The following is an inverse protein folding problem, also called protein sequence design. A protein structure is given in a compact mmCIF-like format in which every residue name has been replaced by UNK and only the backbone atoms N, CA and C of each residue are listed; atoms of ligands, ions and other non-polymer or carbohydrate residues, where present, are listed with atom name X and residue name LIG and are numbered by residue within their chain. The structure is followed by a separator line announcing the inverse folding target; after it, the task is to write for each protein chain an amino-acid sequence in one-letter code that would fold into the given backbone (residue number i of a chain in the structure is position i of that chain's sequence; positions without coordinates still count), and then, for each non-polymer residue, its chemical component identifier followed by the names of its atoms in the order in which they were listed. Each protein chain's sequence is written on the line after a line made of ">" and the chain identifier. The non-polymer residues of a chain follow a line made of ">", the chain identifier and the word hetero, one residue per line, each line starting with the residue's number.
data_IF_073529282286
#
_entry.id   IF_073529282286
#
_cell.length_a   1.000
_cell.length_b   1.000
_cell.length_c   1.000
_cell.angle_alpha   90.00
_cell.angle_beta   90.00
_cell.angle_gamma   90.00
#
_symmetry.space_group_name_H-M   'P 1'
#
loop_
_entity.id
_entity.type
_entity.pdbx_description
1 polymer ?
#
# COMPACT_ATOMS: atom_id res chain seq x y z
N UNK A 1 34.84 43.00 -69.68
CA UNK A 1 35.35 44.03 -68.44
C UNK A 1 36.52 43.12 -67.91
N UNK A 2 38.15 43.56 -67.81
CA UNK A 2 39.27 42.65 -67.43
C UNK A 2 39.48 42.20 -66.45
N UNK A 3 39.02 41.42 -65.87
CA UNK A 3 38.93 40.60 -64.66
C UNK A 3 40.74 41.30 -63.79
N UNK A 4 40.36 41.96 -62.35
CA UNK A 4 41.85 42.08 -61.75
C UNK A 4 42.92 41.08 -61.61
N UNK A 5 43.77 41.65 -61.75
CA UNK A 5 45.08 40.55 -61.29
C UNK A 5 45.03 39.89 -59.91
N UNK A 6 44.07 40.53 -59.32
CA UNK A 6 44.06 39.78 -57.85
C UNK A 6 42.88 38.97 -57.84
N UNK A 7 42.03 39.24 -58.68
CA UNK A 7 40.77 37.87 -58.93
C UNK A 7 41.63 36.60 -59.57
N UNK A 8 42.72 37.05 -60.70
CA UNK A 8 42.64 35.62 -61.07
C UNK A 8 43.53 34.92 -60.27
N UNK A 9 44.77 35.78 -59.20
CA UNK A 9 45.22 35.61 -58.31
C UNK A 9 44.83 34.11 -57.57
N UNK A 10 43.65 34.66 -56.83
CA UNK A 10 42.71 34.00 -56.25
C UNK A 10 42.47 32.62 -56.25
N UNK A 11 41.80 32.72 -57.97
CA UNK A 11 41.44 32.13 -58.52
C UNK A 11 42.16 30.60 -59.17
N UNK A 12 43.43 31.23 -59.12
CA UNK A 12 44.19 30.19 -59.73
C UNK A 12 44.98 29.41 -58.27
N UNK A 13 44.73 30.15 -57.32
CA UNK A 13 45.10 29.07 -55.41
C UNK A 13 43.79 28.18 -55.40
N UNK A 14 42.80 28.91 -55.84
CA UNK A 14 41.78 28.21 -55.67
C UNK A 14 41.30 26.88 -56.30
N UNK A 15 41.85 27.06 -57.23
CA UNK A 15 42.07 25.87 -58.45
C UNK A 15 43.25 24.82 -57.92
N UNK A 16 44.14 25.39 -57.47
CA UNK A 16 45.41 24.52 -57.16
C UNK A 16 45.33 23.87 -55.99
N UNK A 17 44.16 24.24 -55.18
CA UNK A 17 43.98 23.48 -53.81
C UNK A 17 42.86 22.59 -54.08
N UNK A 18 42.03 22.86 -55.13
CA UNK A 18 40.78 21.78 -55.38
C UNK A 18 41.00 20.60 -56.35
N UNK A 19 42.28 21.03 -57.30
CA UNK A 19 42.79 19.57 -58.35
C UNK A 19 43.98 19.34 -57.74
N UNK A 20 44.90 20.01 -56.94
CA UNK A 20 45.98 19.49 -56.63
C UNK A 20 46.34 19.46 -54.81
N UNK A 21 45.45 19.70 -54.29
CA UNK A 21 45.64 19.57 -52.39
C UNK A 21 46.55 20.14 -52.18
N UNK A 22 47.69 21.48 -52.78
CA UNK A 22 48.17 22.44 -51.98
C UNK A 22 48.16 23.57 -52.77
N UNK A 23 49.06 24.37 -51.86
CA UNK A 23 48.48 25.83 -52.72
C UNK A 23 49.90 26.31 -53.75
N UNK A 24 49.75 26.97 -54.86
CA UNK A 24 50.27 26.62 -56.02
C UNK A 24 51.63 27.88 -55.62
N UNK A 25 52.81 27.54 -55.78
CA UNK A 25 54.18 28.37 -55.88
C UNK A 25 54.27 29.85 -56.43
N UNK A 26 55.21 31.03 -55.87
CA UNK A 26 55.15 32.08 -56.59
C UNK A 26 55.31 31.90 -57.73
N UNK A 27 56.02 31.53 -58.50
CA UNK A 27 56.45 31.22 -59.60
C UNK A 27 55.97 30.64 -60.83
N UNK A 28 54.66 29.48 -60.18
CA UNK A 28 53.33 29.05 -60.58
C UNK A 28 52.00 29.86 -61.06
N UNK A 29 52.09 30.79 -60.15
CA UNK A 29 51.26 31.88 -60.27
C UNK A 29 51.76 32.87 -61.45
N UNK A 30 52.57 33.25 -61.53
CA UNK A 30 53.19 34.25 -62.54
C UNK A 30 53.30 33.27 -64.03
N UNK A 31 53.20 32.10 -63.88
CA UNK A 31 53.37 31.60 -65.18
C UNK A 31 52.50 31.68 -65.56
N UNK A 32 50.80 31.35 -65.27
CA UNK A 32 49.75 31.51 -65.48
C UNK A 32 49.01 33.05 -65.52
N UNK A 33 49.51 34.09 -65.27
CA UNK A 33 48.99 35.15 -65.07
C UNK A 33 49.18 35.59 -66.46
N UNK A 34 51.08 34.96 -66.34
CA UNK A 34 51.72 35.66 -67.70
C UNK A 34 50.76 34.70 -68.95
N UNK A 35 50.55 33.85 -69.01
CA UNK A 35 50.12 32.60 -70.03
C UNK A 35 48.70 33.00 -70.35
N UNK A 36 47.28 33.39 -69.42
CA UNK A 36 45.93 34.51 -69.28
C UNK A 36 46.49 35.60 -70.33
N UNK A 37 47.20 36.42 -69.92
CA UNK A 37 48.09 37.74 -70.47
C UNK A 37 48.22 37.56 -71.94
N UNK A 38 49.12 36.78 -72.77
CA UNK A 38 49.76 36.31 -74.13
C UNK A 38 48.51 35.56 -74.63
N UNK A 39 47.92 34.68 -74.20
CA UNK A 39 47.44 33.77 -75.39
C UNK A 39 45.84 34.23 -74.97
N UNK A 40 45.37 35.76 -74.35
CA UNK A 40 44.20 35.44 -74.22
C UNK A 40 43.31 34.03 -73.52
N UNK A 41 44.30 33.26 -72.45
CA UNK A 41 43.58 32.43 -71.89
C UNK A 41 42.59 32.52 -70.71
N UNK A 42 41.61 31.76 -70.78
CA UNK A 42 40.32 31.69 -69.61
C UNK A 42 40.49 31.05 -68.55
N UNK A 43 39.64 31.28 -67.46
CA UNK A 43 40.03 30.37 -65.98
C UNK A 43 40.12 29.03 -66.41
N UNK A 44 38.92 28.59 -67.67
CA UNK A 44 38.78 27.71 -68.22
C UNK A 44 40.26 26.71 -68.77
N UNK A 45 41.08 27.37 -69.65
CA UNK A 45 42.54 26.88 -70.01
C UNK A 45 43.36 26.48 -68.21
N UNK A 46 43.23 27.30 -67.31
CA UNK A 46 43.67 27.08 -65.74
C UNK A 46 43.60 26.13 -65.48
N UNK A 47 41.98 25.95 -65.12
CA UNK A 47 40.91 25.02 -64.90
C UNK A 47 41.75 23.28 -65.55
N UNK A 48 41.66 23.33 -67.13
CA UNK A 48 42.43 22.06 -68.10
C UNK A 48 43.45 21.85 -67.85
N UNK A 49 44.45 22.25 -67.78
CA UNK A 49 45.73 22.57 -67.19
C UNK A 49 45.82 22.10 -66.31
N UNK A 50 44.93 22.84 -64.86
CA UNK A 50 45.55 21.71 -63.62
C UNK A 50 45.08 20.58 -63.35
N UNK A 51 43.13 20.26 -64.15
CA UNK A 51 42.91 19.34 -64.03
C UNK A 51 43.43 18.11 -64.82
N UNK A 52 44.90 18.13 -65.71
CA UNK A 52 45.26 17.18 -66.65
C UNK A 52 46.65 17.21 -65.73
N UNK A 53 47.28 17.86 -65.04
CA UNK A 53 48.33 17.74 -63.98
C UNK A 53 48.84 16.60 -63.57
N UNK A 54 49.80 15.97 -63.80
CA UNK A 54 49.94 14.27 -63.17
C UNK A 54 49.81 13.89 -61.62
N UNK A 55 50.16 15.28 -60.53
CA UNK A 55 48.96 15.17 -59.28
C UNK A 55 47.69 15.17 -59.48
N UNK A 56 46.95 15.63 -60.15
CA UNK A 56 45.43 15.42 -59.96
C UNK A 56 44.76 14.66 -60.35
N UNK A 57 45.65 13.62 -61.41
CA UNK A 57 44.97 12.72 -62.30
C UNK A 57 45.39 11.76 -61.05
N UNK A 58 46.92 11.97 -60.68
CA UNK A 58 47.31 10.68 -59.14
C UNK A 58 46.10 10.65 -58.07
N UNK A 59 45.75 11.98 -57.45
CA UNK A 59 44.70 11.99 -56.40
C UNK A 59 43.42 11.82 -56.99
N UNK A 60 42.79 12.00 -57.99
CA UNK A 60 41.71 10.98 -58.64
C UNK A 60 41.55 9.73 -58.35
N UNK A 61 43.04 9.11 -58.59
CA UNK A 61 42.66 7.55 -58.34
C UNK A 61 43.18 7.20 -57.02
N UNK A 62 44.12 8.30 -56.23
CA UNK A 62 43.94 7.45 -55.19
C UNK A 62 42.87 7.13 -54.11
N UNK A 63 41.52 8.08 -54.15
CA UNK A 63 40.76 8.00 -53.15
C UNK A 63 39.86 6.91 -53.28
N UNK A 64 39.44 6.09 -54.56
CA UNK A 64 39.07 4.90 -54.90
C UNK A 64 39.75 3.73 -54.67
N UNK A 65 40.70 4.29 -54.52
CA UNK A 65 41.68 2.91 -54.60
C UNK A 65 41.97 2.38 -53.05
N UNK A 66 42.16 3.82 -52.24
CA UNK A 66 42.06 3.87 -51.03
C UNK A 66 40.57 3.35 -49.78
N UNK A 67 39.42 3.25 -50.43
CA UNK A 67 38.40 2.71 -50.60
C UNK A 67 38.74 1.38 -51.13
N UNK A 68 38.76 1.05 -51.46
CA UNK A 68 39.29 -0.56 -52.41
C UNK A 68 39.68 -1.34 -51.14
N UNK A 69 41.12 -0.97 -50.85
CA UNK A 69 41.51 -1.46 -49.63
C UNK A 69 41.12 -1.26 -48.38
N UNK A 70 40.25 -0.59 -47.70
CA UNK A 70 39.26 -0.43 -46.97
C UNK A 70 38.47 -1.51 -46.86
N UNK A 71 37.82 -1.49 -47.90
CA UNK A 71 36.45 -2.24 -48.34
C UNK A 71 36.75 -3.63 -48.24
N UNK A 72 37.64 -4.02 -49.52
CA UNK A 72 38.14 -5.63 -49.26
C UNK A 72 39.20 -6.17 -48.50
N UNK A 73 40.00 -5.64 -48.20
CA UNK A 73 41.50 -5.58 -47.11
C UNK A 73 41.29 -5.45 -45.54
N UNK A 74 40.30 -4.74 -45.45
CA UNK A 74 39.94 -4.32 -44.22
C UNK A 74 40.86 -3.29 -43.50
N UNK A 75 41.67 -2.82 -44.26
CA UNK A 75 43.11 -1.94 -43.96
C UNK A 75 43.22 -0.84 -44.82
N UNK A 76 43.98 0.47 -44.88
CA UNK A 76 44.42 1.51 -45.44
C UNK A 76 45.55 0.81 -46.69
N UNK A 77 45.16 1.29 -47.58
CA UNK A 77 46.64 1.48 -49.16
C UNK A 77 48.02 2.16 -48.30
N UNK A 78 49.12 1.51 -47.94
CA UNK A 78 50.10 2.66 -47.74
C UNK A 78 50.91 3.19 -48.82
N UNK A 79 51.43 4.56 -48.56
CA UNK A 79 51.96 4.92 -49.46
C UNK A 79 52.64 4.41 -50.76
N UNK A 80 53.55 3.29 -50.67
CA UNK A 80 54.22 2.33 -51.81
C UNK A 80 53.29 1.61 -52.26
N UNK A 81 51.89 1.18 -51.84
CA UNK A 81 51.14 0.37 -52.40
C UNK A 81 50.27 1.31 -53.87
N UNK A 82 49.81 2.68 -53.02
CA UNK A 82 49.21 3.58 -53.91
C UNK A 82 50.40 3.86 -55.23
N UNK A 83 51.55 4.15 -55.34
CA UNK A 83 52.71 4.73 -55.78
C UNK A 83 52.92 3.76 -57.33
N UNK A 84 53.10 2.42 -56.19
CA UNK A 84 52.81 0.99 -57.51
C UNK A 84 51.58 1.08 -58.09
N UNK A 85 50.22 1.23 -57.90
CA UNK A 85 49.02 1.04 -58.72
C UNK A 85 49.32 2.52 -59.43
N UNK A 86 49.46 3.84 -59.39
CA UNK A 86 49.99 4.92 -60.02
C UNK A 86 50.24 4.17 -60.92
N UNK A 87 51.98 3.75 -60.87
CA UNK A 87 52.86 3.23 -62.35
C UNK A 87 51.86 2.42 -63.03
N UNK A 88 51.58 1.69 -62.18
CA UNK A 88 50.75 0.08 -63.53
C UNK A 88 49.83 0.55 -63.84
N UNK A 89 48.73 1.92 -63.50
CA UNK A 89 48.04 1.89 -64.77
C UNK A 89 48.74 2.95 -65.67
N UNK A 90 49.92 3.39 -65.58
CA UNK A 90 50.20 4.54 -66.34
C UNK A 90 51.15 3.87 -67.60
N UNK A 91 51.94 3.00 -67.11
CA UNK A 91 52.58 1.78 -67.68
C UNK A 91 51.59 0.66 -69.01
N UNK A 92 50.39 0.29 -68.04
CA UNK A 92 49.71 -0.71 -68.62
C UNK A 92 48.51 -0.32 -69.25
N UNK A 93 47.81 0.86 -68.87
CA UNK A 93 46.90 2.16 -69.49
C UNK A 93 45.51 1.08 -68.46
N UNK A 94 45.89 0.83 -67.11
CA UNK A 94 44.28 0.30 -66.48
C UNK A 94 43.70 1.50 -66.12
N UNK A 95 42.65 1.21 -66.17
CA UNK A 95 41.55 2.33 -65.70
C UNK A 95 41.82 2.11 -63.90
N UNK A 96 40.82 3.07 -63.26
CA UNK A 96 40.86 2.72 -61.83
C UNK A 96 40.17 1.70 -61.31
N UNK A 97 38.41 1.64 -62.45
CA UNK A 97 38.24 -0.15 -62.09
C UNK A 97 39.01 -1.11 -62.31
N UNK A 98 39.58 -1.40 -62.76
CA UNK A 98 40.76 -2.21 -62.88
C UNK A 98 41.44 -2.91 -62.19
N UNK A 99 42.58 -1.50 -61.23
CA UNK A 99 42.74 -1.58 -59.87
C UNK A 99 41.97 -2.00 -58.82
N UNK A 100 40.58 -1.72 -59.16
CA UNK A 100 39.83 -1.87 -58.02
C UNK A 100 39.36 -3.69 -57.92
N UNK A 101 39.28 -4.01 -59.22
CA UNK A 101 38.85 -6.00 -59.10
C UNK A 101 40.06 -6.57 -58.81
N UNK A 102 41.41 -5.72 -59.38
CA UNK A 102 42.60 -6.41 -58.74
C UNK A 102 42.48 -6.91 -57.48
N UNK A 103 42.53 -5.72 -56.50
CA UNK A 103 42.47 -5.96 -55.44
C UNK A 103 41.12 -6.62 -54.56
N UNK A 104 40.18 -6.32 -55.27
CA UNK A 104 38.80 -6.97 -54.93
C UNK A 104 39.24 -9.05 -54.93
N UNK A 105 40.17 -9.24 -55.64
CA UNK A 105 40.55 -10.39 -56.24
C UNK A 105 41.45 -11.08 -55.67
N UNK A 106 42.31 -10.08 -54.76
CA UNK A 106 43.19 -10.68 -54.26
C UNK A 106 43.06 -11.64 -53.12
N UNK A 107 44.15 -12.57 -52.97
CA UNK A 107 43.62 -13.83 -52.03
C UNK A 107 43.03 -13.47 -50.52
N UNK A 108 43.86 -12.00 -50.06
CA UNK A 108 43.81 -11.82 -49.55
C UNK A 108 42.62 -10.91 -48.77
N UNK A 109 41.75 -10.47 -49.67
CA UNK A 109 40.34 -10.07 -49.86
C UNK A 109 39.06 -11.22 -49.60
N UNK A 110 39.80 -12.45 -50.15
CA UNK A 110 38.82 -13.66 -49.57
C UNK A 110 39.19 -14.45 -48.18
N UNK A 111 40.34 -13.85 -47.53
CA UNK A 111 40.62 -14.07 -46.44
C UNK A 111 39.95 -13.47 -45.18
N UNK A 112 39.84 -11.75 -45.90
CA UNK A 112 39.30 -10.61 -44.81
C UNK A 112 37.94 -11.24 -44.98
N UNK A 113 36.82 -11.06 -45.99
CA UNK A 113 36.05 -11.53 -45.98
C UNK A 113 35.20 -13.04 -45.20
N UNK A 114 35.92 -14.00 -45.43
CA UNK A 114 35.81 -15.15 -44.65
C UNK A 114 35.65 -14.60 -43.13
N UNK A 115 36.92 -14.08 -42.35
CA UNK A 115 36.89 -13.89 -41.19
C UNK A 115 35.46 -12.81 -41.08
N UNK A 116 34.96 -11.88 -41.89
CA UNK A 116 33.99 -11.51 -41.54
C UNK A 116 32.74 -12.08 -41.71
N UNK A 117 32.60 -13.14 -42.71
CA UNK A 117 31.37 -14.49 -42.14
C UNK A 117 32.04 -15.24 -40.90
N UNK A 118 32.77 -15.46 -40.19
CA UNK A 118 32.95 -16.28 -39.34
C UNK A 118 32.48 -15.79 -37.69
N UNK A 119 33.21 -14.61 -38.09
CA UNK A 119 32.57 -13.59 -36.87
C UNK A 119 31.02 -13.13 -36.89
N UNK A 120 30.59 -12.84 -37.99
CA UNK A 120 28.68 -12.57 -38.40
C UNK A 120 27.61 -14.00 -37.62
N UNK A 121 28.52 -15.03 -37.86
CA UNK A 121 28.01 -16.60 -37.54
C UNK A 121 28.91 -16.87 -36.31
N UNK A 122 29.33 -16.43 -35.69
CA UNK A 122 29.73 -16.32 -34.27
C UNK A 122 29.30 -15.40 -33.41
N UNK A 123 28.75 -14.39 -33.96
CA UNK A 123 27.74 -13.13 -33.12
C UNK A 123 26.19 -13.84 -33.56
N UNK A 124 25.99 -14.56 -34.54
CA UNK A 124 24.57 -15.04 -34.96
C UNK A 124 24.26 -16.48 -33.50
N UNK A 125 25.31 -17.04 -33.62
CA UNK A 125 25.01 -18.23 -32.32
C UNK A 125 24.77 -17.66 -31.16
N UNK A 126 25.91 -16.71 -30.79
CA UNK A 126 25.88 -16.07 -29.44
C UNK A 126 24.47 -15.21 -29.14
N UNK A 127 23.96 -14.34 -30.39
CA UNK A 127 22.42 -13.58 -29.83
C UNK A 127 21.40 -15.13 -29.84
N UNK A 128 21.32 -16.10 -30.56
CA UNK A 128 20.41 -16.93 -30.79
C UNK A 128 20.35 -17.84 -28.92
N UNK A 129 22.23 -17.94 -28.35
CA UNK A 129 22.19 -18.95 -27.35
C UNK A 129 21.52 -17.67 -26.14
N UNK A 130 21.71 -16.38 -26.09
CA UNK A 130 21.53 -15.68 -25.50
C UNK A 130 20.24 -15.13 -24.98
N UNK A 131 19.55 -15.15 -26.49
CA UNK A 131 17.86 -15.30 -26.63
C UNK A 131 17.26 -16.28 -26.08
N UNK A 132 17.82 -17.94 -26.21
CA UNK A 132 17.38 -18.91 -25.27
C UNK A 132 17.50 -18.60 -23.71
N UNK A 133 18.47 -18.05 -23.26
CA UNK A 133 18.72 -18.00 -21.90
C UNK A 133 17.74 -17.10 -21.61
N UNK A 134 17.58 -15.68 -21.96
CA UNK A 134 16.58 -14.88 -21.51
C UNK A 134 15.24 -15.53 -21.93
N UNK A 135 14.88 -16.31 -22.46
CA UNK A 135 13.79 -17.25 -22.66
C UNK A 135 13.34 -17.94 -21.78
N UNK A 136 14.44 -18.67 -20.94
CA UNK A 136 14.61 -19.68 -19.96
C UNK A 136 13.98 -19.16 -18.68
N UNK A 137 14.86 -17.81 -18.57
CA UNK A 137 15.04 -16.91 -17.48
C UNK A 137 13.30 -16.28 -17.46
N UNK A 138 13.08 -15.99 -18.27
CA UNK A 138 11.10 -15.20 -18.50
C UNK A 138 10.40 -16.45 -17.73
N UNK A 139 10.85 -17.85 -18.21
CA UNK A 139 9.87 -18.92 -17.92
C UNK A 139 10.05 -19.00 -16.42
N UNK A 140 10.95 -18.82 -15.87
CA UNK A 140 11.03 -19.34 -14.11
C UNK A 140 10.69 -18.49 -13.39
N UNK A 141 10.81 -16.83 -14.03
CA UNK A 141 10.12 -15.58 -12.86
C UNK A 141 8.99 -15.76 -13.75
N UNK A 142 8.29 -16.52 -14.11
CA UNK A 142 6.87 -16.80 -14.46
C UNK A 142 6.21 -17.80 -13.40
N UNK A 143 6.91 -18.87 -13.45
CA UNK A 143 6.26 -19.61 -12.64
C UNK A 143 6.45 -18.94 -10.91
N UNK A 144 7.78 -18.76 -10.34
CA UNK A 144 7.90 -18.04 -9.30
C UNK A 144 7.24 -16.65 -8.83
N UNK A 145 6.48 -16.13 -9.79
CA UNK A 145 4.83 -15.36 -9.95
C UNK A 145 4.12 -16.15 -9.29
N UNK A 146 3.56 -17.16 -10.42
CA UNK A 146 2.26 -17.74 -10.33
C UNK A 146 2.40 -18.57 -9.00
N UNK A 147 3.27 -18.94 -8.18
CA UNK A 147 3.90 -19.69 -6.61
C UNK A 147 3.51 -18.42 -5.88
N UNK A 148 3.87 -17.65 -5.96
CA UNK A 148 3.71 -16.24 -4.88
C UNK A 148 2.04 -15.79 -4.71
N UNK A 149 1.47 -16.07 -6.04
CA UNK A 149 -0.21 -15.20 -6.15
C UNK A 149 -0.88 -16.73 -5.48
N UNK A 150 -0.32 -17.79 -5.95
CA UNK A 150 -0.89 -18.83 -5.04
C UNK A 150 -0.98 -18.30 -3.54
N UNK A 151 0.56 -18.47 -2.84
CA UNK A 151 0.72 -18.26 -1.40
C UNK A 151 0.33 -16.86 -0.68
N UNK A 152 -0.58 -16.10 -1.27
CA UNK A 152 -1.33 -14.67 -1.02
C UNK A 152 -2.71 -14.84 -1.36
N UNK A 153 -3.18 -16.14 -2.12
CA UNK A 153 -4.21 -16.15 -1.92
C UNK A 153 -4.81 -17.76 -0.73
N UNK A 154 -4.03 -18.19 -0.40
CA UNK A 154 -3.80 -19.20 0.29
C UNK A 154 -3.66 -18.53 2.13
N UNK A 155 -2.79 -17.44 2.17
CA UNK A 155 -2.79 -16.07 3.41
C UNK A 155 -4.33 -15.40 3.70
N UNK A 156 -4.70 -14.87 2.67
CA UNK A 156 -6.25 -14.42 2.66
C UNK A 156 -7.27 -15.15 2.73
N UNK A 157 -6.58 -16.06 2.55
CA UNK A 157 -8.15 -17.60 3.19
C UNK A 157 -7.61 -17.83 4.64
N UNK A 158 -6.70 -17.98 5.18
CA UNK A 158 -6.70 -18.31 6.36
C UNK A 158 -6.87 -16.80 7.01
N UNK A 159 -6.74 -15.60 6.57
CA UNK A 159 -6.93 -14.29 7.30
C UNK A 159 -8.60 -14.54 7.57
N UNK A 160 -9.25 -14.69 6.29
CA UNK A 160 -11.08 -14.81 6.50
C UNK A 160 -11.18 -15.85 7.51
N UNK A 161 -10.86 -16.98 7.89
CA UNK A 161 -10.94 -18.04 9.02
C UNK A 161 -10.51 -17.30 10.13
N UNK A 162 -9.52 -16.83 10.43
CA UNK A 162 -9.37 -16.20 11.42
C UNK A 162 -10.32 -15.47 11.86
N UNK A 163 -10.45 -14.33 11.28
CA UNK A 163 -11.92 -13.33 11.23
C UNK A 163 -13.37 -13.76 11.62
N UNK A 164 -13.57 -14.67 11.18
CA UNK A 164 -14.66 -15.70 11.50
C UNK A 164 -14.76 -16.14 12.95
N UNK A 165 -13.41 -16.98 13.23
CA UNK A 165 -13.13 -17.27 14.41
C UNK A 165 -13.19 -16.38 15.52
N UNK A 166 -12.82 -14.70 15.70
CA UNK A 166 -12.92 -13.95 16.48
C UNK A 166 -14.55 -13.31 16.09
N UNK A 167 -15.42 -13.03 15.29
CA UNK A 167 -16.70 -12.99 15.19
C UNK A 167 -17.16 -13.67 16.30
N UNK A 168 -16.89 -15.36 16.28
CA UNK A 168 -17.82 -16.40 16.83
C UNK A 168 -17.31 -16.32 18.58
N UNK A 169 -15.80 -16.05 18.56
CA UNK A 169 -15.53 -16.06 20.01
C UNK A 169 -16.25 -14.25 20.75
N UNK A 170 -16.26 -13.45 19.87
CA UNK A 170 -16.63 -11.79 20.26
C UNK A 170 -18.63 -12.75 20.63
N UNK A 171 -18.92 -13.14 20.21
CA UNK A 171 -20.23 -13.26 20.39
C UNK A 171 -20.82 -14.37 21.43
N UNK A 172 -19.72 -15.49 21.77
CA UNK A 172 -19.66 -16.34 23.02
C UNK A 172 -19.42 -15.39 24.14
N UNK A 173 -18.19 -14.31 24.35
CA UNK A 173 -18.18 -13.84 25.68
C UNK A 173 -19.29 -12.61 25.23
N UNK A 174 -20.09 -11.76 24.53
CA UNK A 174 -21.61 -11.50 25.05
C UNK A 174 -22.30 -12.16 25.22
N UNK A 175 -22.49 -13.50 25.06
CA UNK A 175 -23.81 -14.26 25.59
C UNK A 175 -22.91 -14.70 27.38
N UNK A 176 -22.28 -15.10 27.22
CA UNK A 176 -21.46 -14.98 28.60
C UNK A 176 -21.58 -14.06 29.37
N UNK A 177 -21.35 -12.79 29.23
CA UNK A 177 -21.29 -11.13 30.16
C UNK A 177 -23.11 -11.01 30.27
N UNK A 178 -24.35 -11.64 29.26
CA UNK A 178 -25.29 -11.37 29.66
C UNK A 178 -25.94 -12.50 30.69
N UNK A 179 -25.24 -13.97 30.79
CA UNK A 179 -25.57 -14.97 31.58
C UNK A 179 -25.47 -14.32 33.39
N UNK A 180 -24.31 -14.20 32.99
CA UNK A 180 -23.33 -13.53 34.24
C UNK A 180 -24.20 -12.15 34.71
N UNK A 181 -24.68 -11.15 33.78
CA UNK A 181 -25.79 -9.87 34.45
C UNK A 181 -26.79 -10.84 34.68
N UNK A 182 -27.26 -11.61 34.23
CA UNK A 182 -28.72 -12.43 34.61
C UNK A 182 -28.29 -12.79 36.11
N UNK A 183 -27.08 -14.04 36.15
CA UNK A 183 -27.04 -14.47 37.57
C UNK A 183 -27.17 -13.49 39.07
N UNK A 184 -26.08 -12.22 38.12
CA UNK A 184 -25.93 -11.25 39.56
C UNK A 184 -27.27 -10.57 39.81
N UNK A 185 -28.21 -10.47 38.91
CA UNK A 185 -29.73 -10.05 39.30
C UNK A 185 -30.41 -10.60 40.24
N UNK A 186 -30.50 -12.46 39.99
CA UNK A 186 -30.69 -13.09 40.83
C UNK A 186 -30.43 -13.41 42.06
N UNK A 187 -28.79 -13.39 42.07
CA UNK A 187 -27.96 -13.19 43.16
C UNK A 187 -28.84 -11.60 44.18
N UNK A 188 -28.76 -10.56 43.88
CA UNK A 188 -29.49 -9.29 44.33
C UNK A 188 -30.55 -9.38 44.58
N UNK A 189 -31.32 -10.06 44.17
CA UNK A 189 -32.67 -9.83 44.78
C UNK A 189 -33.06 -11.32 45.72
N UNK A 190 -31.83 -12.35 45.96
CA UNK A 190 -31.95 -13.30 46.85
C UNK A 190 -31.58 -12.74 48.18
N UNK A 191 -30.82 -11.74 47.90
CA UNK A 191 -29.67 -10.83 49.15
C UNK A 191 -30.96 -10.02 49.69
N UNK A 192 -31.62 -8.99 48.50
CA UNK A 192 -32.85 -8.83 49.34
C UNK A 192 -34.25 -9.63 50.13
N UNK A 193 -34.60 -10.24 49.65
CA UNK A 193 -35.47 -11.12 50.01
C UNK A 193 -34.70 -11.84 51.33
N UNK A 194 -33.56 -11.80 51.75
CA UNK A 194 -33.41 -12.94 52.58
C UNK A 194 -32.57 -11.43 54.09
N UNK A 195 -32.70 -10.39 53.45
CA UNK A 195 -33.18 -8.83 54.19
C UNK A 195 -33.97 -8.54 55.05
N UNK A 196 -35.44 -8.58 54.47
CA UNK A 196 -37.26 -9.07 54.35
C UNK A 196 -37.30 -9.92 55.27
N UNK A 197 -36.71 -11.22 55.40
CA UNK A 197 -36.92 -12.01 56.04
C UNK A 197 -36.24 -11.75 57.46
N UNK A 198 -35.36 -11.61 57.70
CA UNK A 198 -34.23 -11.34 58.86
C UNK A 198 -35.10 -9.95 59.91
N UNK A 199 -35.55 -8.62 58.85
CA UNK A 199 -36.15 -8.02 59.33
C UNK A 199 -37.39 -8.35 59.97
N UNK A 200 -38.37 -9.37 59.40
CA UNK A 200 -39.47 -9.71 60.14
C UNK A 200 -39.28 -10.59 61.37
N UNK A 201 -38.35 -11.39 60.99
CA UNK A 201 -37.84 -12.04 62.13
C UNK A 201 -37.55 -11.66 63.39
N UNK A 202 -37.04 -10.25 63.31
CA UNK A 202 -36.43 -9.63 64.27
C UNK A 202 -37.69 -8.90 64.74
N UNK A 203 -38.63 -8.38 64.11
CA UNK A 203 -39.72 -8.06 64.49
C UNK A 203 -40.79 -8.85 65.34
N UNK A 204 -40.64 -10.11 65.00
CA UNK A 204 -41.60 -10.88 65.58
C UNK A 204 -40.97 -11.33 67.22
N UNK A 205 -39.92 -11.57 67.01
CA UNK A 205 -39.30 -11.82 68.41
C UNK A 205 -39.10 -10.65 69.54
N UNK A 206 -39.12 -9.41 68.91
CA UNK A 206 -39.54 -7.96 69.36
C UNK A 206 -41.29 -8.11 70.31
N UNK A 207 -41.65 -8.80 69.08
CA UNK A 207 -43.29 -8.86 69.58
C UNK A 207 -43.61 -10.00 70.75
N UNK A 208 -42.87 -10.90 70.89
CA UNK A 208 -42.82 -12.28 71.67
C UNK A 208 -42.25 -11.50 72.87
N UNK A 209 -41.26 -11.04 73.10
CA UNK A 209 -40.75 -10.55 73.83
C UNK A 209 -41.63 -9.37 74.94
N UNK A 210 -42.18 -8.77 74.00
CA UNK A 210 -43.53 -7.69 74.21
C UNK A 210 -44.43 -8.24 75.53
N UNK A 211 -45.35 -9.70 74.49
CA UNK A 211 -46.10 -10.31 75.22
C UNK A 211 -45.64 -11.05 76.68
N UNK A 212 -44.43 -11.37 76.66
CA UNK A 212 -43.71 -12.09 78.08
C UNK A 212 -43.97 -11.10 78.99
N UNK A 213 -43.50 -9.88 78.44
CA UNK A 213 -43.15 -8.69 79.69
C UNK A 213 -44.56 -8.52 80.44
N UNK A 214 -45.50 -8.58 79.29
CA UNK A 214 -47.38 -7.91 79.36
C UNK A 214 -48.30 -8.98 80.36
N UNK A 215 -47.25 -10.30 80.20
CA UNK A 215 -47.84 -11.67 80.46
C UNK A 215 -47.32 -11.68 82.35
N UNK A 216 -46.21 -11.14 82.20
CA UNK A 216 -45.55 -10.62 83.65
C UNK A 216 -45.86 -9.68 84.51
N UNK A 217 -46.81 -8.62 83.88
CA UNK A 217 -47.11 -7.50 84.47
C UNK A 217 -48.56 -7.71 85.23
N UNK A 218 -49.66 -8.84 84.67
CA UNK A 218 -50.80 -9.41 84.18
C UNK A 218 -50.47 -10.04 85.59
N UNK A 219 -49.48 -10.93 85.87
CA UNK A 219 -49.46 -11.88 86.56
C UNK A 219 -48.98 -10.98 88.24
N UNK A 220 -47.74 -9.94 88.02
CA UNK A 220 -47.87 -8.79 89.33
C UNK A 220 -49.50 -8.66 89.99
N UNK A 221 -50.03 -7.76 88.87
CA UNK A 221 -51.21 -7.18 88.96
C UNK A 221 -52.80 -7.86 89.73
N UNK A 222 -52.40 -9.33 89.09
CA UNK A 222 -53.18 -10.66 89.47
C UNK A 222 -53.11 -10.77 91.21
N UNK A 223 -51.47 -11.29 91.18
CA UNK A 223 -51.13 -11.93 93.00
C UNK A 223 -51.18 -9.72 93.56
N UNK A 224 -50.89 -8.91 93.38
CA UNK A 224 -51.72 -7.75 94.27
C UNK A 224 -53.31 -7.82 94.79
N UNK A 225 -53.58 -7.66 93.26
CA UNK A 225 -55.17 -7.59 93.57
C UNK A 225 -55.48 -9.55 94.80
N UNK A 226 -55.43 -10.85 94.31
CA UNK A 226 -54.82 -11.25 95.79
C UNK A 226 -54.80 -10.78 96.80
N UNK A 227 -53.71 -10.09 97.19
CA UNK A 227 -53.49 -9.32 98.61
C UNK A 227 -54.39 -8.32 98.74
N UNK A 228 -55.02 -7.69 97.98
CA UNK A 228 -55.97 -6.38 98.20
C UNK A 228 -56.96 -7.10 98.64
N UNK A 229 -57.86 -8.21 98.40
CA UNK A 229 -58.82 -8.87 98.49
C UNK A 229 -58.73 -9.55 99.91
N UNK A 230 -57.74 -10.42 100.43
CA UNK A 230 -57.04 -11.01 101.13
C UNK A 230 -57.77 -9.84 102.96
N UNK A 231 -56.47 -8.66 102.56
CA UNK A 231 -56.50 -7.60 103.39
C UNK A 231 -58.03 -6.75 103.84
N UNK A 232 -58.94 -7.00 102.77
CA UNK A 232 -60.16 -6.62 102.55
C UNK A 232 -61.27 -7.34 103.58
N UNK A 233 -60.59 -8.74 103.44
CA UNK A 233 -61.40 -9.79 104.20
C UNK A 233 -60.51 -9.70 106.16
N UNK A 234 -59.66 -9.54 105.55
CA UNK A 234 -58.40 -9.17 107.30
C UNK A 234 -59.15 -8.12 107.79
N UNK A 235 -59.74 -7.51 107.15
CA UNK A 235 -60.36 -5.36 107.82
C UNK A 235 -61.56 -5.57 108.25
N UNK A 236 -62.46 -6.96 107.33
CA UNK A 236 -63.66 -7.12 107.76
C UNK A 236 -63.53 -7.73 108.85
N UNK A 237 -62.54 -8.90 109.04
CA UNK A 237 -62.39 -9.34 110.37
C UNK A 237 -61.91 -9.20 111.66
N UNK A 238 -61.06 -7.80 111.68
CA UNK A 238 -60.61 -7.40 112.77
C UNK A 238 -62.15 -5.58 112.93
N UNK A 239 -62.52 -5.27 112.07
CA UNK A 239 -63.32 -4.56 112.93
C UNK A 239 -64.45 -5.10 113.70
N UNK A 240 -64.58 -6.51 114.00
CA UNK A 240 -65.10 -6.85 114.85
C UNK A 240 -64.12 -7.60 116.48
N UNK A 241 -63.03 -7.02 116.49
CA UNK A 241 -62.45 -7.62 117.19
C UNK A 241 -60.92 -6.27 117.60
N UNK A 242 -61.95 -5.12 117.67
CA UNK A 242 -61.47 -4.18 118.70
C UNK A 242 -61.36 -2.83 118.58
N UNK A 243 -61.65 -1.80 120.08
CA UNK A 243 -62.29 -0.54 119.96
C UNK A 243 -61.43 -0.24 120.81
N UNK A 244 -60.33 1.18 120.51
CA UNK A 244 -59.57 2.08 121.95
C UNK A 244 -58.48 2.60 121.05
N UNK A 245 -58.73 4.71 121.32
CA UNK A 245 -57.79 5.66 121.53
C UNK A 245 -56.26 5.56 120.96
N UNK A 246 -55.92 6.05 120.02
CA UNK A 246 -55.82 8.01 120.15
C UNK A 246 -54.19 8.28 120.61
N UNK A 247 -54.03 8.84 119.89
CA UNK A 247 -52.42 10.29 120.43
C UNK A 247 -51.32 10.31 119.21
N UNK A 248 -51.68 11.25 119.07
CA UNK A 248 -50.68 12.10 117.40
C UNK A 248 -49.51 12.32 117.64
N UNK A 249 -48.51 12.70 116.59
CA UNK A 249 -47.95 13.74 115.99
C UNK A 249 -47.33 13.32 114.93
N UNK A 250 -47.26 14.69 113.83
CA UNK A 250 -46.51 14.83 112.54
C UNK A 250 -44.90 14.69 111.99
N UNK A 251 -44.58 13.63 111.03
CA UNK A 251 -43.69 14.14 110.66
C UNK A 251 -44.17 14.29 109.23
N UNK A 252 -44.03 15.56 107.92
CA UNK A 252 -44.14 15.27 106.70
C UNK A 252 -42.50 15.02 105.87
N UNK A 253 -43.05 14.25 104.75
CA UNK A 253 -41.94 13.93 103.74
C UNK A 253 -43.26 13.44 102.24
N UNK A 254 -43.18 14.71 102.05
CA UNK A 254 -43.29 15.12 100.73
C UNK A 254 -43.14 13.97 99.02
N UNK A 255 -44.68 14.47 99.03
CA UNK A 255 -44.77 14.39 97.35
C UNK A 255 -43.76 15.17 96.64
N UNK A 256 -42.86 14.65 95.78
CA UNK A 256 -42.14 15.56 94.99
C UNK A 256 -42.83 15.07 93.77
N UNK A 257 -43.43 15.88 93.16
CA UNK A 257 -44.08 15.46 91.40
C UNK A 257 -42.61 15.92 90.70
N UNK A 258 -42.77 15.34 89.32
CA UNK A 258 -42.18 15.97 87.92
C UNK A 258 -42.34 14.41 87.13
N UNK A 259 -43.29 15.23 86.63
CA UNK A 259 -43.45 15.98 84.79
C UNK A 259 -43.32 15.39 84.13
N UNK A 260 -43.59 14.68 82.99
CA UNK A 260 -44.11 14.59 82.17
C UNK A 260 -43.20 14.93 80.61
N UNK A 261 -43.40 14.30 79.34
CA UNK A 261 -43.32 14.78 78.36
C UNK A 261 -42.15 14.40 77.55
N UNK A 262 -41.70 13.49 77.20
CA UNK A 262 -41.63 12.81 75.47
C UNK A 262 -42.28 11.70 74.95
N UNK A 263 -43.47 11.95 74.14
CA UNK A 263 -43.70 12.90 72.91
C UNK A 263 -42.37 12.41 71.60
N UNK A 264 -42.90 11.30 71.41
CA UNK A 264 -42.44 10.61 69.89
C UNK A 264 -42.85 9.41 69.53
N UNK A 265 -44.18 9.08 69.21
CA UNK A 265 -44.58 9.74 67.81
C UNK A 265 -44.25 8.38 67.06
N UNK A 266 -45.45 7.41 66.94
CA UNK A 266 -45.60 6.70 66.08
C UNK A 266 -46.24 7.54 64.59
N UNK A 267 -45.64 7.94 63.77
CA UNK A 267 -45.74 8.24 62.34
C UNK A 267 -44.46 7.85 61.42
N UNK A 268 -44.67 6.82 60.73
CA UNK A 268 -45.24 7.29 59.41
C UNK A 268 -45.57 5.73 58.87
N UNK A 269 -46.55 5.58 58.47
CA UNK A 269 -47.28 4.98 57.53
C UNK A 269 -46.56 5.15 56.14
N UNK A 270 -46.22 4.44 55.40
CA UNK A 270 -45.83 4.56 53.44
C UNK A 270 -46.18 5.79 52.90
N UNK A 271 -45.07 6.03 52.36
CA UNK A 271 -45.67 6.94 50.81
C UNK A 271 -44.93 6.56 50.08
N UNK A 272 -45.02 5.31 49.63
CA UNK A 272 -44.54 5.34 47.97
C UNK A 272 -44.75 6.31 46.97
N UNK A 273 -43.84 7.35 46.70
CA UNK A 273 -43.12 7.98 45.52
C UNK A 273 -43.04 6.78 44.66
N UNK A 274 -43.66 6.55 43.60
CA UNK A 274 -43.93 6.71 42.22
C UNK A 274 -43.33 7.88 41.53
N UNK A 275 -41.56 7.91 41.23
CA UNK A 275 -41.23 9.05 40.32
C UNK A 275 -40.49 7.96 39.22
N UNK A 276 -40.54 8.00 38.44
CA UNK A 276 -39.99 7.91 37.03
C UNK A 276 -39.00 9.15 36.81
N UNK A 277 -37.73 8.82 37.20
CA UNK A 277 -36.64 9.56 36.23
C UNK A 277 -35.74 9.06 35.71
N UNK A 278 -36.23 8.08 34.58
CA UNK A 278 -34.82 7.90 34.29
C UNK A 278 -34.02 8.85 33.07
N UNK A 279 -32.83 8.88 33.97
CA UNK A 279 -32.29 9.48 33.30
C UNK A 279 -30.62 10.23 34.05
N UNK A 280 -29.75 9.26 33.25
CA UNK A 280 -27.66 9.53 33.03
C UNK A 280 -27.09 8.61 34.67
N UNK A 281 -26.91 8.06 34.46
CA UNK A 281 -25.23 7.51 34.94
C UNK A 281 -24.98 7.52 33.70
N UNK A 282 -23.55 9.09 33.49
CA UNK A 282 -22.38 8.88 32.35
C UNK A 282 -22.19 10.55 32.83
N UNK A 283 -21.16 10.37 33.44
CA UNK A 283 -19.94 11.50 33.43
C UNK A 283 -19.31 11.69 35.06
N UNK A 284 -18.05 11.22 35.22
CA UNK A 284 -16.81 11.83 35.11
C UNK A 284 -15.51 10.98 34.57
N UNK A 285 -15.34 11.02 33.74
CA UNK A 285 -14.12 10.78 32.90
C UNK A 285 -13.69 12.38 32.32
N UNK A 286 -12.55 12.15 33.46
CA UNK A 286 -11.75 14.01 33.52
C UNK A 286 -10.35 13.03 32.03
N UNK A 287 -10.98 14.63 31.15
CA UNK A 287 -10.32 14.83 29.73
C UNK A 287 -9.27 14.18 29.28
N UNK A 288 -9.56 14.11 27.85
CA UNK A 288 -8.59 14.32 26.91
C UNK A 288 -9.16 14.64 25.79
N UNK A 289 -9.77 15.57 24.95
CA UNK A 289 -10.70 15.74 23.73
C UNK A 289 -9.90 16.50 22.82
N UNK A 290 -8.90 16.43 22.18
CA UNK A 290 -8.70 17.19 21.39
C UNK A 290 -10.14 17.12 20.30
N UNK A 291 -10.32 18.55 19.58
CA UNK A 291 -11.59 19.08 18.86
C UNK A 291 -11.58 18.58 17.81
N UNK A 292 -12.64 17.98 17.41
CA UNK A 292 -13.49 18.56 15.70
C UNK A 292 -14.89 18.51 15.81
N UNK A 293 -15.65 19.80 15.45
CA UNK A 293 -16.78 20.15 15.38
C UNK A 293 -17.78 19.63 13.70
N UNK A 294 -18.48 19.27 14.13
CA UNK A 294 -19.73 20.00 13.19
C UNK A 294 -20.28 19.48 11.80
N UNK A 295 -21.07 18.68 11.64
CA UNK A 295 -22.11 18.27 10.59
C UNK A 295 -22.30 18.82 9.28
N UNK A 296 -23.74 18.84 8.74
CA UNK A 296 -24.53 17.45 8.40
C UNK A 296 -25.08 16.98 6.77
N UNK A 297 -25.18 16.23 6.64
CA UNK A 297 -26.43 15.27 5.53
C UNK A 297 -26.72 16.83 4.56
N UNK A 298 -26.45 15.71 2.94
CA UNK A 298 -27.23 15.91 1.75
C UNK A 298 -26.78 14.06 1.36
N UNK A 299 -28.14 13.30 1.73
CA UNK A 299 -28.16 12.49 0.38
C UNK A 299 -28.38 12.83 -1.23
N UNK A 300 -27.15 12.53 -2.35
CA UNK A 300 -27.76 12.72 -3.31
C UNK A 300 -27.67 11.39 -4.07
N UNK A 301 -28.73 10.27 -4.34
CA UNK A 301 -28.57 9.41 -5.69
C UNK A 301 -28.27 9.20 -7.05
N UNK A 302 -27.05 8.67 -6.96
CA UNK A 302 -26.68 8.46 -8.76
C UNK A 302 -27.43 7.20 -9.34
N UNK A 303 -28.05 7.49 -10.09
CA UNK A 303 -28.38 6.22 -11.00
C UNK A 303 -27.49 5.52 -11.57
N UNK A 304 -28.10 4.30 -12.09
CA UNK A 304 -27.80 3.05 -12.15
C UNK A 304 -27.31 3.19 -13.80
N UNK A 305 -26.65 3.27 -14.43
CA UNK A 305 -26.68 3.45 -16.13
C UNK A 305 -26.08 1.76 -16.24
N UNK A 306 -27.17 1.07 -16.33
CA UNK A 306 -27.27 -0.42 -17.20
C UNK A 306 -27.08 0.52 -18.56
N UNK A 307 -26.27 -0.11 -19.41
CA UNK A 307 -26.49 -0.30 -21.16
C UNK A 307 -26.19 -1.42 -21.90
N UNK A 308 -27.72 -1.39 -21.93
CA UNK A 308 -27.87 -2.94 -22.68
C UNK A 308 -27.03 -2.87 -24.22
N UNK A 309 -26.42 -4.04 -24.34
CA UNK A 309 -25.87 -4.49 -26.22
C UNK A 309 -26.27 -5.84 -26.01
N UNK A 310 -27.57 -6.12 -26.73
CA UNK A 310 -27.89 -6.96 -27.59
C UNK A 310 -27.15 -7.10 -28.82
N UNK A 311 -27.69 -8.63 -29.13
CA UNK A 311 -27.68 -9.21 -30.46
C UNK A 311 -26.22 -9.51 -30.73
N UNK A 312 -25.74 -10.98 -31.38
CA UNK A 312 -26.77 -11.68 -32.04
C UNK A 312 -26.01 -12.99 -31.86
N UNK A 313 -27.17 -14.09 -31.73
CA UNK A 313 -26.89 -15.67 -32.24
C UNK A 313 -26.33 -15.68 -33.62
N UNK A 314 -25.23 -15.97 -34.06
CA UNK A 314 -25.84 -16.67 -35.78
C UNK A 314 -24.46 -18.00 -35.28
N UNK A 315 -25.30 -19.06 -35.35
CA UNK A 315 -24.50 -20.01 -36.13
C UNK A 315 -24.37 -20.48 -37.37
N UNK A 316 -22.48 -20.52 -38.19
CA UNK A 316 -22.49 -21.21 -39.18
C UNK A 316 -21.84 -22.26 -38.96
N UNK A 317 -21.82 -23.30 -40.05
CA UNK A 317 -20.98 -24.85 -40.12
C UNK A 317 -20.54 -24.49 -41.35
N UNK A 318 -18.53 -24.99 -41.18
CA UNK A 318 -18.28 -25.67 -42.14
C UNK A 318 -16.94 -26.35 -41.38
N UNK A 319 -16.32 -27.46 -41.49
CA UNK A 319 -16.27 -28.21 -43.13
C UNK A 319 -14.51 -27.97 -43.63
N UNK A 320 -13.90 -29.71 -43.14
CA UNK A 320 -12.93 -29.59 -44.01
C UNK A 320 -11.73 -29.52 -43.20
N UNK A 321 -10.77 -30.38 -42.79
CA UNK A 321 -10.62 -31.80 -43.78
C UNK A 321 -8.73 -32.11 -43.73
N UNK A 322 -8.61 -33.37 -43.56
CA UNK A 322 -7.56 -34.00 -43.87
C UNK A 322 -6.57 -34.45 -43.24
N UNK A 323 -5.96 -35.50 -43.05
CA UNK A 323 -4.41 -36.03 -43.11
C UNK A 323 -3.47 -36.02 -41.82
N UNK A 324 -3.38 -36.95 -41.09
CA UNK A 324 -2.78 -38.24 -41.70
C UNK A 324 -1.49 -38.24 -40.87
N UNK A 325 -1.29 -39.42 -39.97
CA UNK A 325 -0.33 -39.82 -39.12
C UNK A 325 0.50 -41.22 -39.46
N UNK A 326 1.14 -40.91 -40.56
CA UNK A 326 2.52 -42.41 -40.51
C UNK A 326 3.05 -42.47 -39.47
N UNK A 327 2.97 -43.70 -39.08
CA UNK A 327 4.08 -44.17 -38.24
C UNK A 327 5.15 -44.62 -39.22
N UNK A 328 6.42 -44.08 -38.72
CA UNK A 328 8.27 -44.79 -38.76
C UNK A 328 8.54 -45.37 -37.51
N UNK A 329 8.54 -46.87 -37.75
CA UNK A 329 9.41 -47.72 -36.94
C UNK A 329 10.75 -47.67 -37.75
N UNK A 330 12.05 -47.35 -37.60
CA UNK A 330 12.78 -47.73 -37.99
C UNK A 330 13.67 -49.16 -37.67
N UNK A 331 13.81 -50.13 -38.01
CA UNK A 331 15.04 -51.09 -37.27
C UNK A 331 16.28 -50.41 -38.15
#
# INVERSE_FOLDING_TARGET
>A
MPVSISENRQQIVDAYKQHLGREPQKEEIANWVQHVNTHGGSMQTIEQGLANHPLAKQKKNIEPIQNAYSDYLGRKAEAGELAGWTDHASRHGLSTDDIIRDIALNPAADDYRQGLRDTNEQLTTDNTRLTGERDTAIGERNTARGERDTAIGERDTARGERDTARGERDLYLSQRNTAIGERDYYEGQSERNYGLYEDALETSQGFENQVTDLQGQVEDRDQRLYTYEQRDADVQLSGLRGGRSSGGSNQSTRYTGGSLASGGGIRSSAQTNFRNENTRSNRDYSGSGSTNNTSPVVARMRSRNYQSAGTSSRGLASGSGGSGYYSRRFR
#
